data_IF_246556085161
#
_entry.id   IF_246556085161
#
_cell.length_a   1.000
_cell.length_b   1.000
_cell.length_c   1.000
_cell.angle_alpha   90.00
_cell.angle_beta   90.00
_cell.angle_gamma   90.00
#
_symmetry.space_group_name_H-M   'P 1'
#
loop_
_entity.id
_entity.type
_entity.pdbx_description
1 polymer ?
#
# COMPACT_ATOMS: atom_id res chain seq x y z
N UNK A 1 24.15 -17.22 0.71
CA UNK A 1 23.48 -16.52 -0.50
C UNK A 1 22.02 -17.18 -0.34
N UNK A 2 20.75 -16.69 0.51
CA UNK A 2 19.62 -17.39 0.34
C UNK A 2 18.99 -16.94 -0.38
N UNK A 3 18.51 -17.50 -1.47
CA UNK A 3 17.61 -16.65 -2.34
C UNK A 3 16.48 -16.92 -1.36
N UNK A 4 15.79 -15.60 -1.21
CA UNK A 4 14.50 -15.95 -0.37
C UNK A 4 13.39 -16.07 -1.23
N UNK A 5 13.06 -17.45 -0.39
CA UNK A 5 11.86 -18.43 -1.06
C UNK A 5 10.39 -17.62 -1.41
N UNK A 6 10.12 -18.06 -2.91
CA UNK A 6 9.23 -17.52 -3.52
C UNK A 6 7.61 -18.74 -3.02
N UNK A 7 8.06 -19.26 -1.67
CA UNK A 7 6.58 -20.18 -0.78
C UNK A 7 5.70 -18.81 -0.05
N UNK A 8 5.97 -17.69 -0.67
CA UNK A 8 5.15 -16.86 0.37
C UNK A 8 3.45 -16.98 0.60
N UNK A 9 2.78 -17.10 1.12
CA UNK A 9 1.19 -17.19 1.04
C UNK A 9 0.81 -16.06 1.13
N UNK A 10 0.14 -15.65 -0.47
CA UNK A 10 -0.44 -14.06 -1.02
C UNK A 10 -1.60 -13.59 0.54
N UNK A 11 -1.57 -12.56 0.74
CA UNK A 11 -2.89 -11.98 2.04
C UNK A 11 -3.11 -10.36 1.00
N UNK A 12 -4.25 -10.45 1.63
CA UNK A 12 -4.80 -8.84 1.03
C UNK A 12 -4.71 -8.25 2.34
N UNK A 13 -3.98 -7.16 2.00
CA UNK A 13 -4.15 -6.46 3.39
C UNK A 13 -5.44 -5.21 3.13
N UNK A 14 -6.54 -5.26 3.58
CA UNK A 14 -7.49 -4.27 3.82
C UNK A 14 -6.59 -2.63 4.20
N UNK A 15 -6.77 -1.58 3.24
CA UNK A 15 -6.41 -0.50 3.61
C UNK A 15 -7.44 -0.07 4.18
N UNK A 16 -7.08 0.14 5.49
CA UNK A 16 -8.13 0.90 5.96
C UNK A 16 -7.61 2.21 6.93
N UNK A 17 -7.68 3.20 7.43
CA UNK A 17 -7.67 4.71 7.83
C UNK A 17 -6.18 4.60 9.30
N UNK A 18 -5.40 3.91 9.27
CA UNK A 18 -4.22 3.26 10.01
C UNK A 18 -3.28 2.60 9.19
N UNK A 19 -2.00 2.72 9.36
CA UNK A 19 -1.08 2.16 9.27
C UNK A 19 0.45 2.88 9.47
N UNK A 20 1.48 2.49 10.16
CA UNK A 20 2.66 3.07 10.25
C UNK A 20 3.89 3.06 9.29
N UNK A 21 4.06 4.51 9.12
CA UNK A 21 4.81 4.70 7.51
C UNK A 21 6.14 4.89 8.72
N UNK A 22 7.58 4.38 8.59
CA UNK A 22 9.42 5.41 8.96
C UNK A 22 9.63 5.27 7.56
N UNK A 23 10.34 6.06 7.45
CA UNK A 23 10.79 7.20 6.16
C UNK A 23 11.69 6.48 5.16
N UNK A 24 11.64 5.89 4.23
CA UNK A 24 12.49 5.94 2.69
C UNK A 24 12.38 7.26 2.60
N UNK A 25 13.27 7.89 1.93
CA UNK A 25 13.21 9.23 1.18
C UNK A 25 14.58 9.88 1.51
N UNK A 26 16.18 10.62 0.71
CA UNK A 26 16.50 11.13 0.65
C UNK A 26 16.08 12.23 -0.69
N UNK A 27 15.87 13.38 0.22
CA UNK A 27 15.58 14.85 -0.74
C UNK A 27 16.00 15.94 0.33
N UNK A 28 16.02 17.13 -0.64
CA UNK A 28 17.11 17.88 0.15
C UNK A 28 16.49 18.75 1.24
N UNK A 29 17.43 19.33 2.25
CA UNK A 29 17.20 20.09 3.34
C UNK A 29 16.70 21.37 2.88
N UNK A 30 15.43 21.37 3.17
CA UNK A 30 14.50 22.43 3.93
C UNK A 30 12.89 22.59 3.68
N UNK A 31 12.58 21.79 2.80
CA UNK A 31 11.10 21.71 2.89
C UNK A 31 10.29 20.61 3.19
N UNK A 32 9.44 20.77 4.38
CA UNK A 32 8.76 19.46 5.26
C UNK A 32 7.69 18.70 4.53
N UNK A 33 8.34 17.55 4.51
CA UNK A 33 7.69 16.58 4.19
C UNK A 33 6.00 16.61 4.42
N UNK A 34 4.97 16.97 3.70
CA UNK A 34 3.96 17.19 3.60
C UNK A 34 3.28 15.93 3.25
N UNK A 35 2.48 15.45 4.36
CA UNK A 35 1.83 14.19 3.97
C UNK A 35 0.33 14.35 3.43
N UNK A 36 -0.05 12.91 2.57
CA UNK A 36 -0.71 12.86 1.84
C UNK A 36 -1.71 12.14 1.85
N UNK A 37 -2.96 11.92 2.05
CA UNK A 37 -4.19 10.61 2.50
C UNK A 37 -4.31 10.38 0.79
N UNK A 38 -3.96 8.92 0.17
CA UNK A 38 -4.00 8.46 -0.88
C UNK A 38 -5.51 7.56 -0.96
N UNK A 39 -6.28 7.48 -1.85
CA UNK A 39 -7.72 6.92 -1.55
C UNK A 39 -8.69 6.55 -2.67
N UNK A 40 -9.34 5.61 -3.11
CA UNK A 40 -10.50 5.67 -3.92
C UNK A 40 -11.10 7.00 -4.36
N UNK A 41 -11.41 7.50 -5.11
CA UNK A 41 -12.49 8.33 -5.48
C UNK A 41 -13.78 8.57 -5.24
N UNK A 42 -14.45 6.62 -5.08
CA UNK A 42 -15.43 6.29 -4.61
C UNK A 42 -15.50 6.39 -3.32
N UNK A 43 -14.35 6.33 -2.38
CA UNK A 43 -14.23 5.93 -0.91
C UNK A 43 -14.43 4.89 -0.15
N UNK A 44 -14.43 4.20 -1.22
CA UNK A 44 -14.61 2.97 -0.82
C UNK A 44 -12.98 2.47 -0.53
N UNK A 45 -12.92 0.85 0.61
CA UNK A 45 -11.42 0.46 0.74
C UNK A 45 -10.63 0.38 -0.45
N UNK A 46 -9.24 0.71 -0.50
CA UNK A 46 -8.08 -0.05 -1.53
C UNK A 46 -8.14 -1.92 -1.01
N UNK A 47 -7.51 -2.69 -2.01
CA UNK A 47 -7.12 -3.77 -1.07
C UNK A 47 -5.03 -3.91 -1.60
N UNK A 48 -4.63 -4.12 -0.31
CA UNK A 48 -3.32 -4.08 -0.79
C UNK A 48 -2.92 -5.21 -1.48
N UNK A 49 -1.83 -5.38 -2.39
CA UNK A 49 -1.27 -6.76 -2.77
C UNK A 49 -0.52 -7.09 -1.49
N UNK A 50 -0.35 -8.21 -0.52
CA UNK A 50 0.43 -8.08 0.01
C UNK A 50 0.83 -10.03 0.16
N UNK A 51 2.05 -10.44 0.56
CA UNK A 51 3.15 -11.75 1.00
C UNK A 51 2.61 -11.81 2.70
N UNK A 52 3.05 -12.90 3.05
CA UNK A 52 3.52 -13.35 4.38
C UNK A 52 3.60 -14.47 4.81
N UNK A 53 4.58 -14.75 5.74
CA UNK A 53 5.09 -16.17 6.04
C UNK A 53 5.47 -16.35 7.44
N UNK A 54 5.56 -17.55 8.25
CA UNK A 54 6.01 -17.64 9.52
C UNK A 54 7.57 -16.96 9.87
N UNK A 55 7.66 -15.95 10.69
CA UNK A 55 9.02 -15.93 11.26
C UNK A 55 9.73 -16.86 12.10
N UNK A 56 11.37 -16.58 12.24
CA UNK A 56 11.73 -17.18 13.02
C UNK A 56 11.37 -17.47 14.43
N UNK A 57 10.88 -16.56 15.22
CA UNK A 57 10.01 -16.50 16.63
C UNK A 57 8.72 -16.92 16.81
N UNK A 58 8.08 -17.73 15.18
CA UNK A 58 6.58 -18.58 15.34
C UNK A 58 5.64 -17.59 14.88
N UNK A 59 5.98 -16.38 15.08
CA UNK A 59 5.02 -15.23 14.81
C UNK A 59 4.90 -15.13 13.10
N UNK A 60 3.52 -14.49 12.89
CA UNK A 60 3.07 -14.04 11.41
C UNK A 60 3.92 -12.77 10.81
N UNK A 61 4.79 -12.46 10.08
CA UNK A 61 4.85 -11.52 9.22
C UNK A 61 4.52 -11.19 8.19
N UNK A 62 3.91 -10.17 7.40
CA UNK A 62 3.29 -9.44 6.04
C UNK A 62 4.15 -8.36 5.67
N UNK A 63 4.59 -8.03 4.49
CA UNK A 63 4.97 -7.30 3.37
C UNK A 63 4.03 -7.24 2.12
N UNK A 64 3.94 -5.42 2.51
CA UNK A 64 2.92 -4.96 1.47
C UNK A 64 3.66 -5.10 -0.27
N UNK A 65 3.53 -5.22 -1.03
CA UNK A 65 4.21 -4.91 -2.44
C UNK A 65 4.24 -3.64 -2.89
N UNK A 66 4.69 -3.62 -3.63
CA UNK A 66 5.01 -1.75 -4.20
C UNK A 66 5.53 -2.01 -5.65
N UNK A 67 5.15 -0.86 -6.09
CA UNK A 67 5.32 -0.46 -7.86
C UNK A 67 5.13 1.12 -7.92
N UNK A 68 6.00 1.18 -9.30
CA UNK A 68 5.84 2.50 -9.50
C UNK A 68 4.87 3.04 -9.63
N UNK A 69 5.09 4.51 -9.02
CA UNK A 69 3.72 5.01 -9.21
C UNK A 69 3.02 5.16 -10.52
N UNK A 70 1.95 5.71 -10.09
CA UNK A 70 1.16 5.93 -11.49
C UNK A 70 -0.16 6.72 -11.02
N UNK A 71 -0.43 6.91 -12.20
CA UNK A 71 -1.67 8.75 -11.95
C UNK A 71 -1.05 9.90 -11.12
N UNK A 72 -2.24 10.24 -10.11
CA UNK A 72 -2.23 10.82 -8.93
C UNK A 72 -0.70 10.80 -8.18
N UNK A 73 -0.57 9.74 -8.42
CA UNK A 73 0.24 9.24 -7.10
C UNK A 73 1.72 9.26 -7.45
N UNK A 74 1.89 10.02 -8.51
CA UNK A 74 3.61 10.40 -9.37
C UNK A 74 3.76 11.82 -8.97
N UNK A 75 2.60 12.73 -8.59
CA UNK A 75 2.84 13.72 -7.98
C UNK A 75 3.52 13.88 -6.05
N UNK A 76 3.07 12.82 -5.98
CA UNK A 76 3.30 12.31 -4.12
C UNK A 76 5.06 11.62 -4.01
N UNK A 77 5.00 10.41 -4.73
CA UNK A 77 6.35 9.84 -4.69
C UNK A 77 6.65 9.23 -5.89
N UNK A 78 7.69 8.44 -5.74
CA UNK A 78 8.17 7.71 -7.10
C UNK A 78 7.33 6.01 -7.37
N UNK A 79 6.91 5.67 -6.06
CA UNK A 79 6.26 4.59 -5.80
C UNK A 79 4.81 4.57 -5.09
N UNK A 80 4.01 3.30 -5.35
CA UNK A 80 2.90 3.32 -4.40
C UNK A 80 2.73 1.66 -4.34
N UNK A 81 1.78 1.26 -2.94
CA UNK A 81 1.64 0.06 -2.68
C UNK A 81 0.41 -0.81 -4.48
N UNK A 82 1.12 -1.90 -4.59
CA UNK A 82 0.38 -2.41 -5.55
C UNK A 82 -1.54 -2.87 -4.98
N UNK A 83 -1.86 -1.83 -5.53
CA UNK A 83 -3.23 -1.77 -5.43
C UNK A 83 -4.53 -2.81 -6.28
N UNK A 84 -4.84 -3.77 -5.11
CA UNK A 84 -5.82 -4.51 -6.39
C UNK A 84 -7.17 -4.15 -6.26
N UNK A 85 -8.14 -4.41 -7.62
CA UNK A 85 -9.43 -4.26 -8.03
C UNK A 85 -9.90 -5.38 -7.12
N UNK A 86 -11.00 -5.19 -6.75
CA UNK A 86 -11.97 -6.01 -5.98
C UNK A 86 -12.09 -7.49 -6.43
N UNK A 87 -12.64 -7.26 -8.10
CA UNK A 87 -13.07 -8.42 -8.80
C UNK A 87 -11.85 -9.52 -9.29
N UNK A 88 -10.49 -9.19 -8.26
CA UNK A 88 -9.21 -9.86 -8.60
C UNK A 88 -8.74 -10.26 -7.03
N UNK A 89 -9.47 -10.13 -5.76
CA UNK A 89 -9.22 -10.67 -4.84
C UNK A 89 -9.00 -11.97 -4.67
N UNK A 90 -10.11 -12.85 -5.20
CA UNK A 90 -10.38 -14.44 -5.77
C UNK A 90 -8.87 -15.07 -5.89
N UNK A 91 -9.01 -14.25 -7.34
CA UNK A 91 -7.55 -15.16 -8.12
C UNK A 91 -6.65 -14.95 -7.17
N UNK A 92 -6.16 -13.77 -6.01
CA UNK A 92 -4.71 -12.94 -5.44
C UNK A 92 -4.91 -14.15 -4.47
N UNK A 93 -5.60 -14.63 -3.74
CA UNK A 93 -5.71 -15.59 -2.69
C UNK A 93 -6.18 -17.04 -2.41
N UNK A 94 -6.18 -17.23 -3.80
CA UNK A 94 -5.79 -18.90 -4.88
C UNK A 94 -4.62 -19.63 -4.14
N UNK A 95 -4.81 -20.33 -3.18
CA UNK A 95 -3.17 -21.14 -3.14
C UNK A 95 -2.83 -21.96 -4.37
N UNK A 96 -3.96 -22.29 -4.88
CA UNK A 96 -2.98 -23.42 -5.95
C UNK A 96 -2.69 -22.63 -7.17
N UNK A 97 -2.70 -21.43 -7.28
CA UNK A 97 -2.26 -20.21 -8.36
C UNK A 97 -0.51 -20.29 -7.80
N UNK A 98 0.59 -21.08 -8.22
CA UNK A 98 1.62 -21.19 -7.72
C UNK A 98 2.58 -20.24 -8.59
N UNK A 99 2.11 -20.83 -10.30
CA UNK A 99 2.89 -20.60 -11.22
C UNK A 99 3.20 -18.68 -11.29
N UNK A 100 4.59 -18.48 -11.35
CA UNK A 100 5.00 -17.04 -11.09
C UNK A 100 4.84 -15.75 -12.54
N UNK A 101 4.75 -16.39 -13.86
CA UNK A 101 4.39 -15.93 -14.51
C UNK A 101 2.28 -15.56 -14.91
N UNK A 102 1.52 -16.50 -14.14
CA UNK A 102 0.26 -16.45 -14.21
C UNK A 102 0.07 -16.02 -12.77
N UNK A 103 0.66 -15.74 -11.69
CA UNK A 103 0.11 -14.75 -10.71
C UNK A 103 0.85 -13.25 -11.41
N UNK A 104 1.33 -13.07 -12.09
CA UNK A 104 2.22 -11.76 -12.75
C UNK A 104 0.89 -11.08 -13.25
N UNK A 105 0.45 -12.19 -14.20
CA UNK A 105 -0.81 -11.78 -15.36
C UNK A 105 -2.42 -11.75 -14.30
N UNK A 106 -2.61 -12.30 -13.64
CA UNK A 106 -3.70 -12.24 -12.53
C UNK A 106 -3.92 -11.00 -11.75
N UNK A 107 -2.76 -10.64 -11.64
CA UNK A 107 -2.81 -9.29 -10.97
C UNK A 107 -3.01 -8.13 -11.58
N UNK A 108 -3.88 -7.47 -11.77
CA UNK A 108 -4.55 -6.21 -12.36
C UNK A 108 -4.70 -5.40 -10.85
N UNK A 109 -3.94 -4.51 -11.49
CA UNK A 109 -4.19 -3.10 -10.87
C UNK A 109 -5.53 -2.34 -10.74
N UNK A 110 -5.61 -1.85 -9.65
CA UNK A 110 -6.83 -1.01 -9.94
C UNK A 110 -6.67 0.55 -10.45
N UNK A 111 -7.11 0.79 -11.95
CA UNK A 111 -7.35 2.20 -12.85
C UNK A 111 -6.64 3.71 -11.88
N UNK A 112 -5.94 3.75 -12.23
CA UNK A 112 -5.15 5.03 -11.66
C UNK A 112 -5.94 6.04 -11.37
N UNK A 113 -6.95 6.17 -12.15
CA UNK A 113 -7.72 7.10 -12.60
C UNK A 113 -8.87 6.49 -11.66
N UNK A 114 -9.10 5.91 -10.90
CA UNK A 114 -9.84 5.80 -9.76
C UNK A 114 -9.55 6.09 -8.38
N UNK A 115 -8.25 6.71 -8.19
CA UNK A 115 -7.01 6.80 -7.05
C UNK A 115 -7.69 8.24 -7.18
N UNK A 116 -7.53 9.35 -6.15
CA UNK A 116 -7.27 10.33 -5.61
C UNK A 116 -6.40 10.97 -4.16
N UNK A 117 -6.30 12.02 -4.54
CA UNK A 117 -5.28 12.04 -2.48
C UNK A 117 -6.14 13.97 -2.75
N UNK A 118 -5.69 13.62 -0.87
CA UNK A 118 -5.31 15.07 -0.70
C UNK A 118 -3.98 15.60 0.32
N UNK A 119 -3.86 16.41 0.69
CA UNK A 119 -2.89 17.06 1.60
C UNK A 119 -3.70 16.90 3.07
N UNK A 120 -2.67 16.31 3.73
CA UNK A 120 -3.38 16.28 5.50
C UNK A 120 -2.51 16.78 6.84
N UNK A 121 -2.71 17.16 7.97
CA UNK A 121 -1.73 17.71 8.81
C UNK A 121 -0.91 16.52 9.17
N UNK A 122 0.53 17.33 9.51
CA UNK A 122 1.86 16.43 9.88
C UNK A 122 1.37 15.70 10.96
N UNK A 123 0.33 15.74 12.06
CA UNK A 123 0.02 15.14 13.04
C UNK A 123 -0.18 13.43 12.87
N UNK A 124 -0.19 13.27 11.59
CA UNK A 124 -0.11 11.39 10.97
C UNK A 124 0.96 11.37 11.42
N UNK A 125 2.32 11.97 11.55
CA UNK A 125 3.75 11.73 11.34
C UNK A 125 4.14 10.60 12.88
N UNK A 126 3.29 11.56 13.46
CA UNK A 126 2.91 10.49 15.24
C UNK A 126 2.46 9.66 15.48
N UNK A 127 2.45 8.25 15.64
CA UNK A 127 2.13 7.25 15.92
C UNK A 127 0.89 7.59 17.13
N UNK A 128 1.42 8.43 17.85
CA UNK A 128 0.56 8.27 18.95
C UNK A 128 -1.21 8.68 18.75
N UNK A 129 -1.14 9.66 17.69
CA UNK A 129 -1.89 9.83 17.14
C UNK A 129 -3.14 9.20 16.21
N UNK A 130 -4.42 8.83 17.03
CA UNK A 130 -5.41 8.00 16.28
C UNK A 130 -6.96 8.65 16.37
N UNK A 131 -6.98 9.26 15.29
CA UNK A 131 -8.31 10.47 15.40
C UNK A 131 -9.03 10.48 13.89
N UNK A 132 -10.47 10.62 13.76
CA UNK A 132 -10.21 10.48 12.50
C UNK A 132 -10.02 12.12 11.89
N UNK A 133 -9.50 13.09 12.28
CA UNK A 133 -8.90 14.12 12.17
C UNK A 133 -7.63 14.26 10.76
N UNK A 134 -7.50 13.22 11.25
CA UNK A 134 -5.93 13.11 10.51
C UNK A 134 -6.13 12.87 9.20
N UNK A 135 -6.90 12.41 8.55
CA UNK A 135 -7.44 12.16 7.23
C UNK A 135 -8.25 13.44 6.66
N UNK A 136 -8.60 14.19 7.20
CA UNK A 136 -8.81 14.91 6.95
C UNK A 136 -8.33 16.06 5.68
N UNK A 137 -9.12 16.87 4.62
CA UNK A 137 -8.24 17.70 4.12
C UNK A 137 -7.88 18.99 4.60
N UNK A 138 -6.39 19.70 4.38
CA UNK A 138 -6.03 20.62 4.71
C UNK A 138 -7.19 21.89 4.17
N UNK A 139 -7.37 23.25 4.80
CA UNK A 139 -7.94 24.06 4.56
C UNK A 139 -6.65 24.67 3.47
N UNK A 140 -7.87 25.10 2.00
CA UNK A 140 -6.97 25.87 1.02
C UNK A 140 -6.33 26.88 1.85
#
# INVERSE_FOLDING_TARGET
>A
MSRVSWKLSRTVLRGGTGGDFSPLLDLPVDARKQPHFLCREDREPIWLAGIWSERPDGKPGCATLTEQARGVAKEIHDRMPLVLDADRLEPWLDPHLTDRKTIRHAVHHLPAERITHWTVSSRVNRPGNDDGSLIKPLPV
#
